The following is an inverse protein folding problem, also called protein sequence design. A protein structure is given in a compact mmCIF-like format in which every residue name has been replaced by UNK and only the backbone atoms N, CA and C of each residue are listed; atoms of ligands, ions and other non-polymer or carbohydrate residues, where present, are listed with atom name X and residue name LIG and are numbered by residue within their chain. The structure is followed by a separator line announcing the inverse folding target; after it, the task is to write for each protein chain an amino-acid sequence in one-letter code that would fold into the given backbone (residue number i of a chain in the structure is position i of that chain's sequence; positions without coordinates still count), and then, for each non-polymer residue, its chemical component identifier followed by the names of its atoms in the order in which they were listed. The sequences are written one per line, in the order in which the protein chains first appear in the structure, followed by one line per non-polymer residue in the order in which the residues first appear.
data_IF_874833351771
#
_entry.id   IF_874833351771
#
_cell.length_a   1.000
_cell.length_b   1.000
_cell.length_c   1.000
_cell.angle_alpha   90.00
_cell.angle_beta   90.00
_cell.angle_gamma   90.00
#
_symmetry.space_group_name_H-M   'P 1'
#
loop_
_entity.id
_entity.type
_entity.pdbx_description
1 polymer ?
#
# COMPACT_ATOMS: atom_id res chain seq x y z
N UNK A 1 73.67 4.65 -2.68
CA UNK A 1 72.14 3.25 -3.11
C UNK A 1 71.91 3.56 -1.86
N UNK A 2 70.70 4.30 -2.11
CA UNK A 2 69.54 4.77 -1.05
C UNK A 2 68.61 3.62 -0.88
N UNK A 3 67.99 2.70 0.27
CA UNK A 3 66.71 2.26 0.10
C UNK A 3 65.47 2.54 0.30
N UNK A 4 64.70 2.35 -1.45
CA UNK A 4 63.74 2.96 -0.98
C UNK A 4 62.86 1.55 -0.63
N UNK A 5 62.81 1.59 1.02
CA UNK A 5 62.13 0.98 1.65
C UNK A 5 60.46 1.22 1.33
N UNK A 6 59.72 0.35 0.58
CA UNK A 6 58.40 0.44 0.71
C UNK A 6 57.62 0.64 1.49
N UNK A 7 57.10 1.50 2.04
CA UNK A 7 56.24 1.64 3.29
C UNK A 7 54.93 1.15 3.00
N UNK A 8 54.95 0.06 4.13
CA UNK A 8 53.67 -0.85 3.97
C UNK A 8 52.37 -0.09 4.66
N UNK A 9 52.60 0.90 4.92
CA UNK A 9 51.44 1.68 5.72
C UNK A 9 50.22 2.24 4.47
N UNK A 10 50.90 2.32 2.96
CA UNK A 10 49.80 2.84 2.47
C UNK A 10 48.91 1.66 1.89
N UNK A 11 48.13 1.11 3.22
CA UNK A 11 47.04 0.45 2.72
C UNK A 11 45.98 1.78 2.87
N UNK A 12 45.67 2.10 1.55
CA UNK A 12 43.73 2.84 1.33
C UNK A 12 43.17 2.56 2.45
N UNK A 13 43.04 2.69 3.29
CA UNK A 13 41.55 3.08 4.40
C UNK A 13 40.72 2.93 3.11
N UNK A 14 39.90 1.57 3.42
CA UNK A 14 38.41 1.43 2.52
C UNK A 14 37.27 2.90 3.33
N UNK A 15 37.19 3.67 2.47
CA UNK A 15 36.13 4.74 2.81
C UNK A 15 35.14 4.60 3.51
N UNK A 16 35.04 3.85 4.80
CA UNK A 16 33.89 3.43 5.51
C UNK A 16 32.70 4.56 5.63
N UNK A 17 32.82 5.64 4.79
CA UNK A 17 31.59 6.68 4.36
C UNK A 17 30.83 6.51 3.43
N UNK A 18 31.76 6.45 2.74
CA UNK A 18 31.20 6.20 1.41
C UNK A 18 29.99 4.59 1.21
N UNK A 19 28.51 5.27 1.70
CA UNK A 19 27.99 3.97 1.73
C UNK A 19 27.16 3.95 0.74
N UNK A 20 26.65 2.51 0.10
CA UNK A 20 26.22 2.35 -0.95
C UNK A 20 25.04 3.02 -1.67
N UNK A 21 25.06 3.21 -2.43
CA UNK A 21 24.19 4.23 -3.58
C UNK A 21 22.86 3.45 -3.45
N UNK A 22 21.71 3.63 -2.75
CA UNK A 22 20.68 3.23 -2.98
C UNK A 22 19.59 3.80 -3.61
N UNK A 23 19.32 3.04 -4.76
CA UNK A 23 18.60 3.56 -5.76
C UNK A 23 17.03 3.21 -5.38
N UNK A 24 16.43 3.94 -5.28
CA UNK A 24 14.90 3.78 -4.82
C UNK A 24 14.24 3.76 -6.11
N UNK A 25 13.55 2.73 -6.55
CA UNK A 25 12.75 2.98 -7.36
C UNK A 25 10.95 3.53 -6.98
N UNK A 26 10.38 4.32 -7.49
CA UNK A 26 9.20 5.18 -7.39
C UNK A 26 7.93 4.10 -7.38
N UNK A 27 7.33 3.98 -6.67
CA UNK A 27 6.16 2.68 -6.77
C UNK A 27 5.16 2.85 -8.04
N UNK A 28 4.58 2.35 -8.59
CA UNK A 28 3.90 1.85 -9.90
C UNK A 28 2.50 2.80 -9.62
N UNK A 29 2.02 3.99 -10.86
CA UNK A 29 1.21 4.25 -10.22
C UNK A 29 -0.04 3.27 -10.68
N UNK A 30 -0.71 3.87 -9.55
CA UNK A 30 -2.65 2.59 -9.32
C UNK A 30 -1.87 1.98 -8.12
N UNK A 31 -0.93 1.46 -8.00
CA UNK A 31 -0.45 0.74 -6.40
C UNK A 31 -1.24 0.63 -5.31
N UNK A 32 -1.08 2.16 -4.74
CA UNK A 32 -1.56 2.79 -3.71
C UNK A 32 -3.07 2.79 -3.78
N UNK A 33 -3.84 3.37 -4.81
CA UNK A 33 -5.15 3.10 -4.86
C UNK A 33 -5.52 1.74 -5.36
N UNK A 34 -4.91 1.07 -5.35
CA UNK A 34 -5.43 -0.63 -5.36
C UNK A 34 -5.05 -1.48 -4.01
N UNK A 35 -4.69 -1.17 -3.25
CA UNK A 35 -4.22 -1.47 -2.18
C UNK A 35 -5.13 -1.14 -0.76
N UNK A 36 -5.27 0.51 -0.72
CA UNK A 36 -5.84 1.54 -0.27
C UNK A 36 -7.38 0.86 -0.38
N UNK A 37 -8.01 0.64 -2.04
CA UNK A 37 -9.25 0.23 -2.08
C UNK A 37 -9.53 -0.88 -1.79
N UNK A 38 -8.52 -1.91 -1.50
CA UNK A 38 -8.77 -3.25 -1.23
C UNK A 38 -9.01 -3.18 0.09
N UNK A 39 -8.10 -2.61 0.94
CA UNK A 39 -7.98 -2.26 2.24
C UNK A 39 -9.23 -2.08 3.04
N UNK A 40 -9.68 -1.32 2.19
CA UNK A 40 -11.10 -0.71 2.99
C UNK A 40 -12.02 -1.09 2.36
N UNK A 41 -12.18 -1.64 0.96
CA UNK A 41 -13.47 -3.10 0.03
C UNK A 41 -13.52 -3.46 1.54
N UNK A 42 -12.55 -4.30 2.14
CA UNK A 42 -12.54 -5.89 2.92
C UNK A 42 -12.68 -4.93 4.52
N UNK A 43 -12.71 -4.39 5.10
CA UNK A 43 -12.42 -3.63 6.51
C UNK A 43 -13.57 -2.96 6.82
N UNK A 44 -14.30 -2.31 5.59
CA UNK A 44 -15.64 -1.33 5.98
C UNK A 44 -16.72 -2.07 7.00
N UNK A 45 -16.90 -2.93 5.78
CA UNK A 45 -17.83 -3.53 5.86
C UNK A 45 -17.94 -4.62 7.49
N UNK A 46 -16.54 -5.34 7.40
CA UNK A 46 -16.13 -6.02 8.96
C UNK A 46 -16.08 -4.55 9.81
N UNK A 47 -15.65 -3.46 9.97
CA UNK A 47 -16.34 -2.67 10.97
C UNK A 47 -17.70 -2.15 11.52
N UNK A 48 -18.25 -2.06 9.96
CA UNK A 48 -19.53 -1.57 9.80
C UNK A 48 -20.49 -2.53 10.75
N UNK A 49 -20.58 -4.01 10.46
CA UNK A 49 -20.61 -4.93 11.15
C UNK A 49 -20.69 -5.06 12.73
N UNK A 50 -18.90 -4.73 13.19
CA UNK A 50 -18.55 -4.94 14.60
C UNK A 50 -18.94 -3.88 15.51
N UNK A 51 -18.92 -2.48 14.71
CA UNK A 51 -20.17 -1.37 15.30
C UNK A 51 -21.00 -1.30 15.81
N UNK A 52 -22.13 -2.17 14.61
CA UNK A 52 -23.54 -2.35 14.69
C UNK A 52 -23.43 -3.44 15.80
N UNK A 53 -22.73 -4.62 15.99
CA UNK A 53 -22.42 -5.20 17.23
C UNK A 53 -22.52 -5.10 18.47
N UNK A 54 -21.28 -3.81 18.31
CA UNK A 54 -21.16 -2.94 19.64
C UNK A 54 -22.47 -2.53 20.56
N UNK A 55 -23.62 -1.47 19.50
CA UNK A 55 -24.36 -1.03 19.53
C UNK A 55 -25.55 -2.04 20.16
N UNK A 56 -25.19 -3.21 19.51
CA UNK A 56 -26.79 -4.11 20.26
C UNK A 56 -27.92 -4.12 19.32
N UNK A 57 -28.94 -5.08 19.55
CA UNK A 57 -30.41 -5.16 18.97
C UNK A 57 -30.89 -3.88 19.12
N UNK A 58 -31.29 -3.12 18.06
CA UNK A 58 -32.25 -1.65 18.51
C UNK A 58 -33.44 -2.25 19.33
N UNK A 59 -33.77 -1.16 20.36
CA UNK A 59 -35.23 -1.87 21.57
C UNK A 59 -36.68 -1.85 20.12
N UNK A 60 -37.37 -3.08 21.17
CA UNK A 60 -38.59 -3.23 20.34
C UNK A 60 -38.94 -2.05 19.94
N UNK A 61 -39.43 -1.41 19.05
CA UNK A 61 -39.83 -0.28 18.13
C UNK A 61 -39.32 0.56 17.29
N UNK A 62 -37.98 0.16 17.24
CA UNK A 62 -37.26 1.29 16.40
C UNK A 62 -37.30 0.37 14.81
N UNK A 63 -37.72 1.25 14.07
CA UNK A 63 -38.33 1.04 12.48
C UNK A 63 -36.72 0.68 11.82
N UNK A 64 -35.67 0.73 12.24
CA UNK A 64 -34.30 0.21 11.42
C UNK A 64 -33.13 -0.37 12.58
N UNK A 65 -32.50 -1.09 12.77
CA UNK A 65 -31.93 -2.24 13.62
C UNK A 65 -30.44 -1.48 13.47
N UNK A 66 -29.96 -0.72 14.30
CA UNK A 66 -28.51 -0.22 14.30
C UNK A 66 -27.69 -1.46 13.68
N UNK A 67 -27.74 -2.26 13.89
CA UNK A 67 -26.33 -3.67 13.13
C UNK A 67 -26.78 -3.42 11.55
N UNK A 68 -28.25 -3.51 11.02
CA UNK A 68 -28.43 -3.39 9.53
C UNK A 68 -28.01 -1.78 8.87
N UNK A 69 -28.39 -0.58 9.78
CA UNK A 69 -28.08 0.75 9.21
C UNK A 69 -26.10 1.18 9.13
N UNK A 70 -25.29 0.26 10.74
CA UNK A 70 -23.89 0.22 9.89
C UNK A 70 -23.27 -0.42 9.26
N UNK A 71 -23.89 -1.97 9.00
CA UNK A 71 -23.35 -2.58 8.17
C UNK A 71 -23.88 -2.04 6.97
N UNK A 72 -24.45 -2.19 6.80
CA UNK A 72 -25.16 -1.13 5.28
C UNK A 72 -24.03 0.12 4.62
N UNK A 73 -23.56 0.66 6.38
CA UNK A 73 -22.70 2.22 5.84
C UNK A 73 -21.19 1.39 5.39
N UNK A 74 -20.99 0.79 6.32
CA UNK A 74 -19.68 -0.42 6.10
C UNK A 74 -19.77 -0.73 4.48
N UNK A 75 -20.64 -1.01 4.19
CA UNK A 75 -20.83 -1.82 2.87
C UNK A 75 -20.73 -0.76 1.72
N UNK A 76 -21.00 -0.01 1.51
CA UNK A 76 -21.11 1.35 0.89
C UNK A 76 -20.15 2.01 0.80
N UNK A 77 -19.53 2.04 2.07
CA UNK A 77 -17.88 2.13 2.07
C UNK A 77 -17.05 1.59 1.53
N UNK A 78 -17.49 0.02 1.56
CA UNK A 78 -16.71 -0.98 0.61
C UNK A 78 -16.87 -1.07 -0.64
N UNK A 79 -17.89 -0.80 -1.31
CA UNK A 79 -18.53 -0.46 -2.83
C UNK A 79 -17.21 0.68 -3.06
N UNK A 80 -17.33 2.03 -2.38
CA UNK A 80 -16.32 2.98 -3.16
C UNK A 80 -14.85 2.70 -2.97
N UNK A 81 -14.23 2.07 -1.60
CA UNK A 81 -13.11 1.46 -1.61
C UNK A 81 -12.80 0.44 -2.94
N UNK A 82 -13.93 -0.44 -3.44
CA UNK A 82 -13.62 -1.60 -4.45
C UNK A 82 -13.27 -0.67 -5.96
N UNK A 83 -13.98 0.43 -5.97
CA UNK A 83 -14.11 1.35 -7.62
C UNK A 83 -13.32 1.89 -7.28
N UNK A 84 -12.34 2.29 -5.84
CA UNK A 84 -11.16 2.91 -6.15
C UNK A 84 -10.15 1.77 -6.32
N UNK A 85 -10.16 0.68 -5.92
CA UNK A 85 -9.28 -0.36 -6.12
C UNK A 85 -9.20 -0.98 -7.59
N UNK A 86 -10.53 -0.81 -7.99
CA UNK A 86 -10.47 -1.35 -9.50
C UNK A 86 -9.67 -0.34 -10.80
N UNK A 87 -10.00 0.88 -9.98
CA UNK A 87 -9.37 2.56 -10.80
C UNK A 87 -8.23 2.36 -10.72
N UNK A 88 -7.28 1.89 -9.64
CA UNK A 88 -6.18 1.71 -9.25
C UNK A 88 -5.41 0.68 -9.58
N UNK A 89 -6.00 -0.35 -10.14
CA UNK A 89 -5.42 -1.53 -10.80
C UNK A 89 -5.65 -1.99 -11.99
N UNK A 90 -6.68 -1.21 -13.12
CA UNK A 90 -6.67 -1.00 -13.96
C UNK A 90 -5.83 0.29 -14.88
N UNK A 91 -5.12 1.05 -13.62
CA UNK A 91 -4.39 2.27 -14.28
C UNK A 91 -2.50 1.66 -13.99
N UNK A 92 -2.69 0.60 -13.30
CA UNK A 92 -1.52 -0.48 -12.61
C UNK A 92 -1.66 -1.37 -13.56
N UNK A 93 -2.15 -2.09 -14.63
CA UNK A 93 -2.24 -2.87 -15.63
C UNK A 93 -1.77 -2.02 -16.64
N UNK A 94 -2.77 -0.57 -17.02
CA UNK A 94 -1.78 0.19 -18.60
C UNK A 94 -0.54 0.58 -18.00
N UNK A 95 0.08 0.82 -17.04
CA UNK A 95 1.84 0.93 -16.58
C UNK A 95 2.55 0.04 -17.53
N UNK A 96 1.82 -1.31 -16.62
CA UNK A 96 2.90 -2.56 -17.33
C UNK A 96 2.76 -3.14 -18.64
N UNK A 97 1.33 -3.16 -19.08
CA UNK A 97 0.77 -3.13 -20.66
C UNK A 97 1.72 -2.40 -21.58
N UNK A 98 1.99 -0.86 -21.04
CA UNK A 98 2.62 -0.22 -22.10
C UNK A 98 4.07 -0.39 -22.05
N UNK A 99 4.71 -0.51 -21.23
CA UNK A 99 6.23 -1.31 -21.07
C UNK A 99 6.99 -2.31 -22.24
N UNK A 100 5.98 -3.60 -22.17
CA UNK A 100 6.10 -4.31 -23.28
C UNK A 100 5.90 -4.11 -24.60
N UNK A 101 5.64 -3.13 -25.13
CA UNK A 101 5.58 -2.58 -26.38
C UNK A 101 6.49 -1.92 -26.67
N UNK A 102 7.48 -1.18 -26.02
CA UNK A 102 8.52 0.01 -26.12
C UNK A 102 9.81 -1.04 -26.33
N UNK A 103 9.79 -2.79 -25.62
CA UNK A 103 10.59 -3.29 -25.16
C UNK A 103 10.47 -4.10 -26.75
N UNK A 104 10.18 -4.05 -27.85
CA UNK A 104 10.32 -4.99 -29.01
C UNK A 104 11.18 -3.81 -30.18
#
# INVERSE_FOLDING_TARGET
MSSTASDPSAIDEPDLDAGRPVLLEPTPPGFWRALLGVAVGVLAPLFGFLIGGMIGAGAVGNKVDPMALSLFTGIAIGGIGLLVALSGGARLWRHFHRQDIVEV
#
